data_IF_846407987443
#
_entry.id   IF_846407987443
#
_cell.length_a   1.000
_cell.length_b   1.000
_cell.length_c   1.000
_cell.angle_alpha   90.00
_cell.angle_beta   90.00
_cell.angle_gamma   90.00
#
_symmetry.space_group_name_H-M   'P 1'
#
loop_
_entity.id
_entity.type
_entity.pdbx_description
1 polymer ?
#
# COMPACT_ATOMS: atom_id res chain seq x y z
N UNK A 1 -0.03 -14.24 25.04
CA UNK A 1 0.36 -14.81 23.96
C UNK A 1 -0.08 -14.37 22.58
N UNK A 2 0.00 -13.10 21.72
CA UNK A 2 -0.60 -12.93 20.67
C UNK A 2 0.50 -13.61 19.19
N UNK A 3 -0.45 -13.66 18.17
CA UNK A 3 0.23 -14.26 17.06
C UNK A 3 -0.24 -12.62 15.78
N UNK A 4 1.48 -12.67 15.36
CA UNK A 4 0.43 -11.22 14.54
C UNK A 4 1.30 -12.03 12.46
N UNK A 5 0.87 -11.88 11.94
CA UNK A 5 1.37 -11.70 10.19
C UNK A 5 1.64 -10.70 9.61
N UNK A 6 2.38 -10.54 9.33
CA UNK A 6 3.36 -9.25 8.41
C UNK A 6 3.80 -9.83 7.12
N UNK A 7 2.65 -9.53 6.06
CA UNK A 7 2.79 -9.70 4.11
C UNK A 7 4.21 -8.53 3.81
N UNK A 8 4.83 -8.97 3.31
CA UNK A 8 5.44 -7.43 3.34
C UNK A 8 6.35 -7.31 4.01
N UNK A 9 6.93 -7.89 4.61
CA UNK A 9 7.49 -7.32 5.74
C UNK A 9 9.33 -6.69 5.77
N UNK A 10 9.80 -6.94 4.64
CA UNK A 10 10.86 -6.12 4.17
C UNK A 10 10.07 -4.58 3.43
N UNK A 11 8.94 -4.35 3.70
CA UNK A 11 8.87 -2.98 2.86
C UNK A 11 8.39 -1.85 3.94
N UNK A 12 8.54 -0.51 3.62
CA UNK A 12 8.00 0.39 4.57
C UNK A 12 7.04 0.14 5.60
N UNK A 13 6.10 -0.51 5.21
CA UNK A 13 4.69 -0.69 5.65
C UNK A 13 4.89 -1.69 6.54
N UNK A 14 5.55 -2.79 6.18
CA UNK A 14 5.34 -3.97 7.03
C UNK A 14 6.57 -3.70 8.23
N UNK A 15 7.50 -3.12 7.53
CA UNK A 15 8.92 -2.72 9.24
C UNK A 15 8.10 -1.72 9.95
N UNK A 16 7.57 -0.95 9.48
CA UNK A 16 6.11 -0.01 10.62
C UNK A 16 5.68 -0.50 11.27
N UNK A 17 4.98 -1.69 10.62
CA UNK A 17 3.50 -2.75 11.12
C UNK A 17 4.73 -3.57 12.21
N UNK A 18 5.75 -4.28 12.12
CA UNK A 18 7.14 -5.45 13.21
C UNK A 18 7.30 -3.87 14.18
N UNK A 19 7.80 -2.93 14.23
CA UNK A 19 8.54 -1.92 15.13
C UNK A 19 6.90 -1.62 15.72
N UNK A 20 5.27 -1.30 15.47
CA UNK A 20 4.41 -1.17 16.21
C UNK A 20 3.96 -2.02 17.24
N UNK A 21 3.95 -3.24 16.51
CA UNK A 21 3.42 -4.48 17.20
C UNK A 21 4.28 -4.85 18.38
N UNK A 22 5.69 -4.64 17.82
CA UNK A 22 6.48 -4.54 19.33
C UNK A 22 6.34 -3.63 20.34
N UNK A 23 6.23 -2.16 19.92
CA UNK A 23 5.80 -0.67 20.93
C UNK A 23 4.70 -1.45 21.57
N UNK A 24 3.48 -2.17 21.06
CA UNK A 24 2.30 -1.81 21.72
C UNK A 24 1.80 -3.49 22.37
N UNK A 25 2.07 -4.60 22.08
CA UNK A 25 2.32 -5.90 22.80
C UNK A 25 3.52 -6.71 23.16
N UNK A 26 4.43 -5.94 22.87
CA UNK A 26 6.41 -6.47 23.52
C UNK A 26 6.92 -7.80 23.21
N UNK A 27 7.51 -7.74 23.53
CA UNK A 27 8.41 -9.08 22.93
C UNK A 27 7.76 -10.58 23.24
N UNK A 28 6.58 -10.29 23.80
CA UNK A 28 5.90 -11.64 23.90
C UNK A 28 4.98 -11.81 22.49
N UNK A 29 4.95 -10.66 21.93
CA UNK A 29 4.58 -10.95 20.49
C UNK A 29 4.57 -11.74 19.55
N UNK A 30 4.43 -13.12 18.91
CA UNK A 30 4.90 -13.87 18.25
C UNK A 30 4.59 -12.79 16.90
N UNK A 31 5.55 -12.70 15.76
CA UNK A 31 5.74 -11.87 14.74
C UNK A 31 6.08 -13.17 13.69
N UNK A 32 5.17 -13.38 13.14
CA UNK A 32 5.61 -13.83 11.78
C UNK A 32 5.69 -13.00 10.34
N UNK A 33 6.33 -12.61 9.69
CA UNK A 33 7.01 -12.00 8.94
C UNK A 33 7.23 -12.55 7.52
N UNK A 34 6.35 -12.43 6.03
CA UNK A 34 6.81 -13.24 4.53
C UNK A 34 7.16 -11.71 4.00
N UNK A 35 8.01 -11.94 3.24
CA UNK A 35 8.30 -11.59 1.85
C UNK A 35 8.84 -12.49 0.81
N UNK A 36 8.78 -11.43 -0.20
CA UNK A 36 9.12 -12.07 -1.68
C UNK A 36 10.31 -10.95 -2.66
N UNK A 37 10.61 -11.89 -3.56
CA UNK A 37 11.93 -11.16 -4.20
C UNK A 37 13.01 -12.38 -4.55
N UNK A 38 14.23 -11.36 -4.71
CA UNK A 38 15.25 -12.52 -4.62
C UNK A 38 15.65 -12.87 -3.35
N UNK A 39 15.68 -14.56 -3.63
CA UNK A 39 15.91 -15.07 -2.03
C UNK A 39 17.79 -14.22 -1.61
N UNK A 40 17.78 -14.82 -0.85
CA UNK A 40 18.73 -13.99 0.42
C UNK A 40 18.87 -15.02 1.21
N UNK A 41 19.65 -16.63 1.08
CA UNK A 41 19.74 -17.42 2.32
C UNK A 41 20.07 -17.04 3.56
N UNK A 42 19.34 -17.69 4.58
CA UNK A 42 19.61 -16.74 5.71
C UNK A 42 19.27 -15.67 6.53
N UNK A 43 18.41 -15.18 5.54
CA UNK A 43 17.82 -13.72 5.39
C UNK A 43 16.68 -13.76 6.78
N UNK A 44 16.86 -12.92 7.89
CA UNK A 44 16.50 -12.17 8.94
C UNK A 44 15.42 -11.06 9.10
N UNK A 45 14.60 -11.15 8.61
CA UNK A 45 13.54 -9.73 9.03
C UNK A 45 13.62 -9.34 10.37
N UNK A 46 13.99 -8.26 10.70
CA UNK A 46 14.36 -7.71 12.01
C UNK A 46 12.70 -7.32 13.00
N UNK A 47 13.31 -8.02 13.82
CA UNK A 47 12.60 -8.07 15.31
C UNK A 47 11.47 -9.15 15.24
N UNK A 48 10.68 -10.13 13.25
CA UNK A 48 10.15 -10.63 13.34
C UNK A 48 10.95 -11.95 14.34
N UNK A 49 10.16 -13.03 14.86
CA UNK A 49 10.33 -14.24 15.79
C UNK A 49 10.61 -14.90 13.95
N UNK A 50 9.94 -14.88 13.15
CA UNK A 50 9.69 -16.14 12.35
C UNK A 50 9.73 -15.02 10.89
N UNK A 51 10.67 -15.44 9.97
CA UNK A 51 10.70 -14.62 8.49
C UNK A 51 10.90 -15.95 7.60
N UNK A 52 9.29 -16.05 6.47
CA UNK A 52 9.47 -16.56 5.69
C UNK A 52 9.44 -16.38 4.07
N UNK A 53 10.26 -16.94 3.58
CA UNK A 53 10.44 -16.44 1.98
C UNK A 53 9.60 -17.67 1.43
N UNK A 54 8.75 -16.73 0.33
CA UNK A 54 7.85 -17.11 -0.50
C UNK A 54 6.88 -16.35 -1.49
N UNK A 55 5.93 -16.55 -2.50
CA UNK A 55 4.53 -15.90 -2.66
C UNK A 55 3.88 -16.41 -2.26
N UNK A 56 3.15 -15.34 -1.83
CA UNK A 56 1.74 -15.72 -0.42
C UNK A 56 1.13 -16.13 -1.22
N UNK A 57 1.07 -15.92 -2.79
CA UNK A 57 -0.03 -16.98 -3.55
C UNK A 57 -0.12 -18.49 -3.66
N UNK A 58 1.44 -18.77 -3.23
CA UNK A 58 2.06 -20.39 -2.84
C UNK A 58 1.15 -21.04 -2.47
N UNK A 59 0.13 -21.87 -1.99
CA UNK A 59 0.41 -22.63 -0.75
C UNK A 59 1.16 -23.51 -0.38
N UNK A 60 2.42 -23.55 -0.82
CA UNK A 60 3.97 -24.07 -0.41
C UNK A 60 3.63 -22.91 0.91
N UNK A 61 3.82 -21.50 0.78
CA UNK A 61 4.31 -20.58 1.62
C UNK A 61 2.97 -20.19 2.63
N UNK A 62 1.90 -20.94 2.09
CA UNK A 62 0.67 -20.57 3.16
C UNK A 62 0.79 -21.57 4.37
N UNK A 63 0.87 -22.82 3.56
CA UNK A 63 0.96 -24.04 4.61
C UNK A 63 2.29 -23.77 5.62
N UNK A 64 3.31 -23.34 5.10
CA UNK A 64 4.76 -22.78 6.50
C UNK A 64 3.88 -22.26 7.31
N UNK A 65 3.36 -21.02 7.07
CA UNK A 65 2.95 -19.61 7.69
C UNK A 65 1.79 -20.38 8.68
N UNK A 66 0.86 -21.00 8.47
CA UNK A 66 0.11 -21.79 9.21
C UNK A 66 0.56 -22.72 10.02
N UNK A 67 1.61 -23.48 9.76
CA UNK A 67 2.07 -24.14 10.67
C UNK A 67 3.07 -23.69 11.79
N UNK A 68 2.97 -22.22 11.94
CA UNK A 68 3.71 -21.84 13.20
C UNK A 68 2.62 -21.25 14.49
N UNK A 69 1.03 -21.06 13.80
CA UNK A 69 0.12 -20.49 14.58
C UNK A 69 -1.17 -21.15 14.52
N UNK A 70 -0.73 -22.20 14.00
CA UNK A 70 -2.24 -23.56 13.63
C UNK A 70 -3.16 -22.51 12.72
N UNK A 71 -2.59 -21.74 12.03
CA UNK A 71 -3.15 -20.59 11.37
C UNK A 71 -4.12 -19.64 11.84
N UNK A 72 -3.98 -19.28 13.65
CA UNK A 72 -4.59 -18.06 14.05
C UNK A 72 -4.01 -17.04 14.12
N UNK A 73 -4.10 -15.75 13.98
CA UNK A 73 -3.37 -14.31 14.33
C UNK A 73 -4.60 -13.72 14.96
N UNK A 74 -4.02 -12.51 15.68
CA UNK A 74 -4.81 -11.56 16.04
C UNK A 74 -4.88 -10.38 15.23
N UNK A 75 -3.53 -10.22 14.51
CA UNK A 75 -3.99 -9.29 13.55
C UNK A 75 -3.07 -10.00 12.48
N UNK A 76 -3.05 -9.35 10.96
CA UNK A 76 -2.21 -9.71 10.00
C UNK A 76 -2.34 -8.39 8.91
N UNK A 77 -0.96 -7.96 8.29
CA UNK A 77 -0.53 -7.09 8.05
C UNK A 77 -0.40 -7.35 6.81
N UNK A 78 -1.03 -6.16 5.73
CA UNK A 78 -1.14 -7.28 3.92
C UNK A 78 0.01 -5.93 3.34
N UNK A 79 1.21 -5.49 3.53
CA UNK A 79 2.70 -4.42 2.87
C UNK A 79 2.53 -4.72 1.32
N UNK A 80 2.28 -5.78 0.65
CA UNK A 80 2.36 -6.20 -0.48
C UNK A 80 1.22 -5.25 -1.17
N UNK A 81 1.99 -4.70 -2.29
CA UNK A 81 1.29 -3.92 -3.99
C UNK A 81 1.73 -3.90 -4.90
N UNK A 82 1.88 -4.65 -5.69
CA UNK A 82 2.01 -4.82 -7.46
C UNK A 82 0.89 -4.87 -8.45
N UNK A 83 1.38 -4.10 -9.20
CA UNK A 83 0.44 -3.81 -10.43
C UNK A 83 1.13 -2.84 -11.30
N UNK A 84 0.35 -2.79 -12.62
CA UNK A 84 0.83 -1.55 -13.28
C UNK A 84 0.22 -0.15 -12.88
N UNK A 85 1.58 0.59 -13.54
CA UNK A 85 1.60 2.37 -13.05
C UNK A 85 2.34 2.47 -13.80
N UNK A 86 2.29 4.23 -13.86
CA UNK A 86 3.35 5.13 -14.55
C UNK A 86 2.73 5.57 -15.95
N UNK A 87 1.04 5.61 -15.39
CA UNK A 87 -0.19 5.86 -16.59
C UNK A 87 -1.16 6.33 -15.86
N UNK A 88 -1.96 7.14 -16.73
CA UNK A 88 -3.68 7.59 -15.59
C UNK A 88 -3.99 6.24 -15.38
N UNK A 89 -4.79 6.41 -14.15
CA UNK A 89 -6.00 5.18 -13.74
C UNK A 89 -6.85 5.06 -14.81
N UNK A 90 -7.56 6.26 -15.42
CA UNK A 90 -8.13 6.31 -16.23
C UNK A 90 -7.92 5.70 -17.64
N UNK A 91 -6.58 5.60 -17.78
CA UNK A 91 -6.36 4.81 -19.20
C UNK A 91 -6.24 3.15 -18.76
N UNK A 92 -6.71 3.13 -17.91
CA UNK A 92 -6.35 1.49 -17.50
C UNK A 92 -7.39 0.59 -18.05
N UNK A 93 -7.36 -0.59 -18.56
CA UNK A 93 -8.26 -1.35 -19.25
C UNK A 93 -8.52 -2.31 -18.05
N UNK A 94 -9.71 -3.03 -18.69
CA UNK A 94 -10.26 -4.24 -17.67
C UNK A 94 -9.36 -5.50 -16.97
N UNK A 95 -8.79 -5.67 -18.23
CA UNK A 95 -7.68 -6.45 -18.27
C UNK A 95 -6.86 -6.27 -16.99
N UNK A 96 -6.16 -4.85 -17.27
CA UNK A 96 -4.91 -4.57 -16.64
C UNK A 96 -5.53 -4.60 -15.18
N UNK A 97 -7.17 -4.20 -14.81
CA UNK A 97 -7.70 -4.17 -13.76
C UNK A 97 -7.93 -5.21 -13.06
N UNK A 98 -8.02 -6.90 -13.86
CA UNK A 98 -7.98 -8.01 -13.17
C UNK A 98 -6.85 -8.58 -12.54
N UNK A 99 -5.49 -8.21 -13.69
CA UNK A 99 -4.39 -8.74 -13.26
C UNK A 99 -3.55 -7.65 -12.30
N UNK A 100 -4.12 -6.57 -12.15
CA UNK A 100 -3.53 -5.87 -10.78
C UNK A 100 -4.32 -6.53 -9.41
N UNK A 101 -5.56 -6.83 -9.60
CA UNK A 101 -6.33 -7.50 -8.21
C UNK A 101 -5.72 -8.84 -8.40
N UNK A 102 -5.67 -9.32 -8.99
CA UNK A 102 -5.35 -10.78 -8.55
C UNK A 102 -3.92 -10.97 -8.01
N UNK A 103 -2.92 -9.75 -7.98
CA UNK A 103 -1.73 -9.55 -7.57
C UNK A 103 -1.93 -9.10 -6.22
N UNK A 104 -2.76 -7.69 -6.26
CA UNK A 104 -2.54 -6.89 -5.23
C UNK A 104 -4.05 -6.64 -3.73
N UNK A 105 -5.08 -7.52 -4.06
CA UNK A 105 -6.47 -7.08 -3.74
C UNK A 105 -6.92 -8.67 -3.04
N UNK A 106 -6.83 -9.93 -4.78
CA UNK A 106 -7.52 -11.33 -4.42
C UNK A 106 -6.60 -12.06 -3.09
N UNK A 107 -5.65 -12.03 -3.02
CA UNK A 107 -4.36 -12.10 -2.02
C UNK A 107 -5.10 -12.23 -0.67
N UNK A 108 -5.67 -10.64 -0.34
CA UNK A 108 -6.14 -10.77 0.83
C UNK A 108 -7.30 -11.60 0.96
N UNK A 109 -8.43 -11.33 0.47
CA UNK A 109 -9.92 -12.56 0.35
C UNK A 109 -9.29 -14.11 1.14
N UNK A 110 -8.40 -14.23 -0.54
CA UNK A 110 -8.13 -15.95 0.32
C UNK A 110 -7.73 -16.10 1.27
N UNK A 111 -6.71 -15.46 1.95
CA UNK A 111 -5.85 -15.31 3.35
C UNK A 111 -7.32 -15.46 4.67
N UNK A 112 -8.04 -14.37 4.22
CA UNK A 112 -9.30 -14.13 5.24
C UNK A 112 -9.85 -15.95 5.56
N UNK A 113 -9.86 -16.19 4.29
CA UNK A 113 -10.72 -17.40 3.81
C UNK A 113 -9.91 -18.91 4.76
N UNK A 114 -8.36 -18.48 4.65
CA UNK A 114 -7.78 -19.68 4.85
C UNK A 114 -7.16 -19.57 6.13
N UNK A 115 -7.59 -18.47 7.09
CA UNK A 115 -7.22 -17.87 8.35
C UNK A 115 -7.64 -17.54 9.20
N UNK A 116 -7.46 -17.96 10.83
CA UNK A 116 -8.56 -17.60 11.48
C UNK A 116 -7.83 -15.88 12.03
N UNK A 117 -8.03 -14.94 11.42
CA UNK A 117 -7.55 -14.05 11.57
C UNK A 117 -8.90 -12.61 12.50
N UNK A 118 -8.24 -11.99 13.82
CA UNK A 118 -8.97 -11.36 14.39
C UNK A 118 -9.45 -10.23 13.58
N UNK A 119 -8.15 -9.19 12.88
CA UNK A 119 -7.94 -8.07 12.29
C UNK A 119 -6.72 -8.38 10.99
N UNK A 120 -7.23 -7.40 10.38
CA UNK A 120 -6.89 -7.28 8.72
C UNK A 120 -6.69 -6.08 8.56
N UNK A 121 -5.38 -5.62 8.52
CA UNK A 121 -4.86 -3.74 8.11
C UNK A 121 -3.98 -4.48 6.51
N UNK A 122 -5.03 -3.00 5.84
CA UNK A 122 -4.60 -3.44 4.23
C UNK A 122 -4.09 -2.02 4.21
N UNK A 123 -3.07 -1.42 3.02
CA UNK A 123 -2.91 -0.14 2.90
C UNK A 123 -3.45 0.25 1.50
N UNK A 124 -3.48 1.89 1.81
CA UNK A 124 -3.66 2.32 0.64
C UNK A 124 -3.44 3.91 0.65
N UNK A 125 -3.61 4.91 -0.53
CA UNK A 125 -3.03 5.75 -0.58
C UNK A 125 -4.13 6.97 -0.77
N UNK A 126 -3.40 7.98 -0.88
CA UNK A 126 -4.77 9.04 -1.21
C UNK A 126 -5.15 9.41 -3.33
N UNK A 127 -5.30 8.10 -3.88
CA UNK A 127 -5.23 7.96 -5.19
C UNK A 127 -6.19 8.46 -6.24
N UNK A 128 -6.87 9.52 -5.26
CA UNK A 128 -7.78 10.42 -6.21
C UNK A 128 -7.35 11.77 -5.96
N UNK A 129 -5.96 11.62 -5.61
CA UNK A 129 -5.71 12.97 -5.80
C UNK A 129 -4.75 13.25 -7.57
N UNK A 130 -4.65 14.49 -8.03
CA UNK A 130 -4.92 14.69 -9.12
C UNK A 130 -3.16 14.09 -10.09
N UNK A 131 -2.44 14.34 -9.12
CA UNK A 131 -0.87 13.80 -9.71
C UNK A 131 -0.57 12.13 -9.04
N UNK A 132 -1.46 11.30 -8.58
CA UNK A 132 -1.41 10.10 -8.18
C UNK A 132 -2.57 9.57 -9.50
N UNK A 133 -3.96 10.17 -10.03
CA UNK A 133 -4.49 9.61 -11.12
C UNK A 133 -3.89 9.68 -12.44
N UNK A 134 -2.78 10.50 -12.50
CA UNK A 134 -2.09 10.67 -13.58
C UNK A 134 -0.84 9.86 -13.95
N UNK A 135 -0.58 8.82 -12.64
CA UNK A 135 0.78 7.97 -12.77
C UNK A 135 -0.03 6.36 -11.78
N UNK A 136 -1.02 6.10 -11.64
CA UNK A 136 -1.33 5.19 -10.72
C UNK A 136 -1.72 3.83 -11.14
N UNK A 137 -2.32 4.23 -12.73
CA UNK A 137 -2.69 3.14 -13.57
C UNK A 137 -3.92 2.25 -13.02
N UNK A 138 -3.55 1.01 -13.27
CA UNK A 138 -4.37 -0.08 -12.82
C UNK A 138 -4.44 -0.50 -11.13
N UNK A 139 -3.48 0.33 -10.01
CA UNK A 139 -3.26 0.09 -8.94
C UNK A 139 -4.48 1.21 -8.38
N UNK A 140 -4.61 1.98 -8.97
CA UNK A 140 -5.65 3.04 -8.24
C UNK A 140 -6.98 2.02 -8.38
N UNK A 141 -6.92 1.55 -9.21
CA UNK A 141 -8.42 0.42 -9.59
C UNK A 141 -8.36 -0.64 -7.67
N UNK A 142 -7.30 -1.16 -7.79
CA UNK A 142 -6.64 -2.22 -6.68
C UNK A 142 -7.03 -1.04 -5.55
N UNK A 143 -6.26 -0.31 -5.34
CA UNK A 143 -6.11 0.41 -3.93
C UNK A 143 -8.19 0.90 -3.69
N UNK A 144 -8.81 1.10 -4.78
CA UNK A 144 -10.63 1.40 -4.52
C UNK A 144 -11.04 0.27 -3.91
N UNK A 145 -10.96 -1.29 -4.63
CA UNK A 145 -10.94 -2.32 -4.00
C UNK A 145 -10.88 -2.72 -2.88
N UNK A 146 -9.88 -2.51 -2.07
CA UNK A 146 -9.48 -2.53 -0.96
C UNK A 146 -10.25 -1.63 0.23
N UNK A 147 -10.52 -0.38 -0.08
CA UNK A 147 -11.16 0.72 0.58
C UNK A 147 -12.87 0.08 0.57
N UNK A 148 -13.20 -0.47 -0.67
CA UNK A 148 -14.66 -1.05 -0.61
C UNK A 148 -14.33 -1.99 0.42
N UNK A 149 -13.73 -2.75 -0.04
CA UNK A 149 -14.06 -4.57 1.28
C UNK A 149 -13.34 -3.77 2.56
N UNK A 150 -13.07 -3.23 2.87
CA UNK A 150 -12.67 -2.68 4.19
C UNK A 150 -14.13 -2.01 4.83
N UNK A 151 -14.72 -1.73 4.77
CA UNK A 151 -16.26 -1.30 5.02
C UNK A 151 -17.29 -2.16 4.79
N UNK A 152 -16.86 -3.36 4.26
CA UNK A 152 -18.09 -4.59 4.07
C UNK A 152 -18.06 -5.47 5.08
N UNK A 153 -18.64 -5.78 5.80
CA UNK A 153 -18.73 -7.01 6.88
C UNK A 153 -17.81 -7.93 6.42
N UNK A 154 -17.44 -8.93 7.20
CA UNK A 154 -15.96 -9.90 7.11
C UNK A 154 -15.82 -10.87 8.48
N UNK A 155 -15.52 -11.73 7.81
CA UNK A 155 -14.95 -12.68 9.14
C UNK A 155 -13.87 -12.01 10.30
N UNK A 156 -13.06 -11.12 9.46
CA UNK A 156 -12.24 -10.44 10.60
C UNK A 156 -12.66 -9.04 10.63
N UNK A 157 -12.49 -7.84 11.44
CA UNK A 157 -12.12 -6.48 11.45
C UNK A 157 -11.32 -6.27 10.37
N UNK A 158 -11.64 -5.51 9.54
CA UNK A 158 -11.12 -5.14 8.51
C UNK A 158 -10.75 -3.26 8.55
N UNK A 159 -9.18 -3.16 8.75
CA UNK A 159 -8.76 -1.53 8.94
C UNK A 159 -7.94 -1.01 7.27
N UNK A 160 -8.21 0.12 6.95
CA UNK A 160 -7.11 0.18 5.86
C UNK A 160 -6.20 1.46 6.36
N UNK A 161 -4.89 1.35 6.52
CA UNK A 161 -4.21 3.12 6.44
C UNK A 161 -3.79 3.26 5.07
N UNK A 162 -4.11 4.68 5.14
CA UNK A 162 -3.84 5.70 4.11
C UNK A 162 -2.77 6.11 4.08
N UNK A 163 -1.97 6.56 3.43
CA UNK A 163 -0.72 7.03 2.95
C UNK A 163 -0.68 8.05 2.31
N UNK A 164 -0.12 9.33 2.43
CA UNK A 164 0.50 10.46 1.46
C UNK A 164 1.90 9.42 0.34
N UNK A 165 2.84 10.58 0.31
CA UNK A 165 3.83 10.12 -0.61
C UNK A 165 4.54 9.77 0.72
N UNK A 166 5.64 8.82 0.28
CA UNK A 166 7.09 8.30 1.18
C UNK A 166 7.76 7.46 0.02
N UNK A 167 8.92 7.56 0.59
CA UNK A 167 10.02 7.26 -0.09
C UNK A 167 9.93 5.34 0.01
N UNK A 168 9.75 4.96 -1.08
CA UNK A 168 9.54 3.40 -0.83
C UNK A 168 10.19 2.78 -2.40
N UNK A 169 10.49 1.28 -2.35
CA UNK A 169 11.15 0.67 -3.78
C UNK A 169 9.68 0.54 -4.91
N UNK A 170 8.28 0.85 -4.75
CA UNK A 170 7.32 1.15 -4.94
C UNK A 170 7.26 2.46 -6.27
N UNK A 171 7.01 3.67 -4.91
CA UNK A 171 7.93 5.21 -5.68
C UNK A 171 8.99 5.08 -6.48
N UNK A 172 10.12 4.44 -6.41
CA UNK A 172 11.33 4.67 -7.02
C UNK A 172 11.01 3.60 -8.02
N UNK A 173 9.93 2.69 -8.16
CA UNK A 173 10.00 1.85 -9.41
C UNK A 173 9.08 3.01 -10.56
N UNK A 174 7.73 3.75 -10.03
CA UNK A 174 7.08 4.43 -10.37
C UNK A 174 7.87 5.93 -11.04
N UNK A 175 8.61 6.62 -10.51
CA UNK A 175 9.69 7.44 -11.21
C UNK A 175 10.37 6.84 -12.39
N UNK A 176 10.96 5.64 -12.07
CA UNK A 176 11.57 5.05 -13.45
C UNK A 176 10.51 4.74 -14.70
N UNK A 177 9.70 4.03 -14.08
CA UNK A 177 8.59 4.19 -15.30
C UNK A 177 8.21 5.97 -16.07
N UNK A 178 7.95 6.47 -15.36
CA UNK A 178 7.70 7.92 -15.87
C UNK A 178 8.70 8.48 -16.74
N UNK A 179 10.13 8.21 -16.13
CA UNK A 179 11.33 8.44 -16.31
C UNK A 179 11.42 7.70 -18.34
N UNK A 180 10.95 6.56 -18.04
CA UNK A 180 10.84 5.85 -19.23
C UNK A 180 9.85 6.94 -20.44
N UNK A 181 8.93 6.45 -19.92
CA UNK A 181 7.53 7.37 -20.54
C UNK A 181 7.38 8.64 -21.31
N UNK A 182 8.69 9.16 -20.40
CA UNK A 182 8.83 10.92 -20.53
C UNK A 182 10.02 10.56 -21.89
N UNK A 183 10.54 9.89 -22.57
CA UNK A 183 11.66 9.43 -23.67
C UNK A 183 10.41 9.62 -25.46
N UNK A 184 9.52 9.54 -24.93
CA UNK A 184 8.32 9.40 -25.93
C UNK A 184 6.99 10.20 -25.37
N UNK A 185 7.79 11.93 -25.03
CA UNK A 185 6.26 12.77 -24.44
C UNK A 185 5.09 12.83 -25.50
N UNK A 186 5.43 12.24 -26.70
CA UNK A 186 4.27 12.25 -27.29
C UNK A 186 2.88 10.84 -26.99
N UNK A 187 3.37 10.19 -26.43
CA UNK A 187 3.02 9.47 -26.16
C UNK A 187 1.88 9.57 -24.47
N UNK A 188 2.46 10.30 -24.13
CA UNK A 188 1.84 10.97 -22.36
C UNK A 188 0.60 11.77 -22.68
N UNK A 189 -0.28 10.93 -22.95
CA UNK A 189 -2.06 11.24 -22.67
C UNK A 189 -2.58 11.89 -21.84
N UNK A 190 -2.05 12.17 -20.72
CA UNK A 190 -2.17 13.11 -19.38
C UNK A 190 -1.69 14.32 -19.74
N UNK A 191 -3.00 15.44 -19.43
CA UNK A 191 -2.02 16.96 -19.76
C UNK A 191 -0.84 17.11 -19.04
N UNK A 192 -1.98 17.06 -17.50
CA UNK A 192 -0.84 17.27 -16.39
C UNK A 192 0.29 16.56 -16.10
N UNK A 193 0.50 15.75 -16.48
CA UNK A 193 1.74 14.50 -16.56
C UNK A 193 2.53 15.05 -17.67
N UNK A 194 2.09 15.27 -18.75
CA UNK A 194 3.05 15.70 -20.30
C UNK A 194 3.76 17.14 -19.48
N UNK A 195 2.99 18.03 -19.20
CA UNK A 195 3.15 19.49 -18.36
C UNK A 195 5.01 19.79 -17.63
N UNK A 196 4.79 18.39 -17.02
CA UNK A 196 6.11 18.18 -16.22
C UNK A 196 7.34 17.84 -17.22
N UNK A 197 7.14 17.23 -18.19
CA UNK A 197 8.30 16.88 -18.95
C UNK A 197 8.61 17.50 -20.30
N UNK A 198 7.61 18.55 -20.74
CA UNK A 198 7.66 19.29 -21.44
C UNK A 198 9.19 20.46 -22.01
N UNK A 199 9.74 20.43 -22.46
CA UNK A 199 11.10 21.18 -22.72
C UNK A 199 11.97 21.32 -21.38
N UNK A 200 11.81 20.03 -20.91
CA UNK A 200 12.95 19.45 -19.99
C UNK A 200 13.77 18.64 -19.72
N UNK A 201 14.96 18.40 -18.93
CA UNK A 201 15.20 16.98 -19.09
C UNK A 201 14.06 16.07 -18.36
N UNK A 202 14.32 14.31 -18.39
CA UNK A 202 13.48 13.78 -17.18
C UNK A 202 13.70 13.86 -16.10
N UNK A 203 14.81 14.14 -15.76
CA UNK A 203 15.72 13.80 -14.21
C UNK A 203 14.40 15.08 -13.78
N UNK A 204 14.85 16.32 -14.03
CA UNK A 204 14.13 17.44 -13.99
C UNK A 204 12.64 17.05 -13.59
N UNK A 205 11.85 16.92 -14.55
CA UNK A 205 10.37 15.98 -14.74
C UNK A 205 9.60 15.31 -13.81
N UNK A 206 10.80 14.57 -13.60
CA UNK A 206 10.39 14.22 -12.38
C UNK A 206 10.61 14.57 -10.64
N UNK A 207 11.64 15.43 -10.60
CA UNK A 207 11.75 16.63 -9.54
C UNK A 207 10.30 17.35 -9.73
N UNK A 208 10.03 18.02 -10.12
CA UNK A 208 9.01 18.67 -10.80
C UNK A 208 7.58 17.78 -9.87
N UNK A 209 7.74 16.78 -11.08
CA UNK A 209 6.29 16.21 -10.68
C UNK A 209 6.51 15.80 -9.14
N UNK A 210 7.42 15.42 -8.70
CA UNK A 210 7.24 14.88 -7.15
C UNK A 210 6.99 16.23 -6.19
N UNK A 211 7.16 16.98 -6.68
CA UNK A 211 7.37 18.09 -5.76
C UNK A 211 5.73 18.78 -5.95
N UNK A 212 5.26 18.48 -7.37
CA UNK A 212 3.49 18.55 -7.54
C UNK A 212 2.43 17.87 -6.62
N UNK A 213 3.15 16.37 -6.01
CA UNK A 213 2.97 15.74 -5.47
C UNK A 213 2.58 16.19 -3.72
N UNK A 214 3.75 16.54 -3.45
CA UNK A 214 3.72 17.48 -2.01
C UNK A 214 3.24 18.36 -2.38
N UNK A 215 2.90 19.33 -3.02
CA UNK A 215 2.76 20.64 -2.98
C UNK A 215 0.57 20.42 -3.12
N UNK A 216 0.50 19.47 -3.83
CA UNK A 216 -1.52 19.45 -4.01
C UNK A 216 -1.46 18.24 -2.47
N UNK A 217 -0.42 17.63 -1.58
CA UNK A 217 -0.87 17.04 -0.45
C UNK A 217 -0.85 18.00 0.66
N UNK A 218 0.15 18.88 0.06
CA UNK A 218 0.13 20.28 1.71
C UNK A 218 -0.81 21.04 0.99
N UNK A 219 -1.67 21.42 0.32
CA UNK A 219 -2.99 21.94 -0.13
C UNK A 219 -4.41 21.07 0.97
N UNK A 220 -4.28 19.94 0.37
CA UNK A 220 -5.60 19.65 0.47
C UNK A 220 -5.30 18.52 1.82
N UNK A 221 -4.12 18.47 2.82
CA UNK A 221 -4.44 17.31 3.53
C UNK A 221 -3.27 18.19 4.75
N UNK A 222 -2.31 19.51 4.40
CA UNK A 222 -1.96 20.61 5.10
C UNK A 222 -0.31 20.22 5.28
N UNK A 223 0.19 18.78 5.28
CA UNK A 223 1.54 18.28 5.41
C UNK A 223 1.94 17.14 4.30
N UNK A 224 3.48 16.77 4.03
CA UNK A 224 3.59 16.55 3.05
C UNK A 224 5.63 16.30 3.46
N UNK A 225 6.02 15.52 3.06
CA UNK A 225 6.08 14.39 3.01
C UNK A 225 5.98 13.21 3.76
N UNK A 226 5.18 12.10 3.56
CA UNK A 226 5.04 11.29 4.75
C UNK A 226 6.56 10.40 5.07
N UNK A 227 7.01 10.02 6.19
CA UNK A 227 8.09 9.47 5.96
C UNK A 227 7.58 8.31 7.44
N UNK A 228 8.96 7.11 7.34
CA UNK A 228 8.68 6.12 7.94
C UNK A 228 8.21 6.38 9.94
N UNK A 229 8.88 7.35 10.26
CA UNK A 229 8.41 7.56 11.33
C UNK A 229 6.45 8.23 11.83
N UNK A 230 6.17 8.55 10.28
CA UNK A 230 4.44 9.07 10.90
C UNK A 230 3.86 7.54 10.24
N UNK A 231 4.60 6.99 9.29
CA UNK A 231 3.79 5.23 9.24
C UNK A 231 3.52 4.42 10.64
N UNK A 232 4.60 4.78 11.30
CA UNK A 232 4.79 3.77 12.21
C UNK A 232 3.73 4.45 13.33
N UNK A 233 3.98 5.79 13.64
CA UNK A 233 2.70 6.75 14.72
C UNK A 233 1.23 6.18 13.75
N UNK A 234 0.89 5.97 12.60
CA UNK A 234 -0.27 5.59 12.32
C UNK A 234 -0.67 4.33 12.46
N UNK A 235 0.29 3.27 12.41
CA UNK A 235 -0.14 1.87 13.30
C UNK A 235 -0.52 2.04 14.57
N UNK A 236 0.74 2.56 15.51
CA UNK A 236 0.21 3.33 16.89
C UNK A 236 -1.07 3.60 17.12
N UNK A 237 -1.55 4.39 16.48
CA UNK A 237 -3.17 5.20 16.33
C UNK A 237 -3.40 4.23 16.09
N UNK A 238 -3.46 3.31 14.97
CA UNK A 238 -4.53 2.24 14.58
C UNK A 238 -4.83 1.68 15.65
N UNK A 239 -3.90 0.87 16.66
CA UNK A 239 -4.30 -0.26 17.68
C UNK A 239 -5.13 0.56 18.60
N UNK A 240 -5.13 1.71 19.37
CA UNK A 240 -5.78 2.31 19.75
C UNK A 240 -7.34 2.96 19.18
N UNK A 241 -7.50 2.77 17.78
CA UNK A 241 -8.83 3.04 17.42
C UNK A 241 -9.74 1.96 17.89
N UNK A 242 -10.53 2.38 18.44
CA UNK A 242 -12.07 1.59 18.67
C UNK A 242 -12.83 1.44 17.15
N UNK A 243 -13.04 2.29 16.28
CA UNK A 243 -14.45 2.42 15.28
C UNK A 243 -13.47 2.35 13.67
N UNK A 244 -12.23 3.37 14.10
CA UNK A 244 -12.19 3.63 12.31
C UNK A 244 -12.20 2.61 11.71
N UNK A 245 -12.31 2.70 10.40
CA UNK A 245 -12.10 2.17 9.28
C UNK A 245 -11.10 2.30 8.74
N UNK A 246 -10.50 3.61 8.55
CA UNK A 246 -9.16 4.17 8.28
C UNK A 246 -8.75 4.71 8.79
N UNK A 247 -7.80 4.67 8.97
CA UNK A 247 -6.49 5.35 9.29
C UNK A 247 -5.35 6.08 8.67
N UNK A 248 -5.67 7.49 8.56
CA UNK A 248 -4.90 8.27 7.30
C UNK A 248 -3.55 9.22 7.97
N UNK A 249 -2.77 9.38 6.95
CA UNK A 249 -1.82 9.72 7.42
C UNK A 249 -0.68 10.51 6.19
N UNK A 250 -0.70 11.64 6.61
CA UNK A 250 -0.24 12.55 5.32
C UNK A 250 1.02 13.20 5.92
N UNK A 251 2.11 13.53 5.49
CA UNK A 251 3.38 14.54 6.70
C UNK A 251 3.76 13.55 7.72
N UNK A 252 3.20 14.15 9.08
CA UNK A 252 3.24 13.74 10.43
C UNK A 252 1.18 14.00 11.21
N UNK A 253 0.45 14.31 9.87
CA UNK A 253 -0.95 14.63 10.41
C UNK A 253 -1.40 13.20 10.28
N UNK A 254 -2.14 12.58 11.37
CA UNK A 254 -2.97 11.35 11.42
C UNK A 254 -4.09 11.55 11.77
N UNK A 255 -5.49 11.16 11.09
CA UNK A 255 -6.57 11.27 11.44
C UNK A 255 -7.43 10.15 11.77
N UNK A 256 -8.79 10.13 11.48
CA UNK A 256 -9.01 8.89 11.15
C UNK A 256 -10.77 9.19 10.25
N UNK A 257 -11.09 8.24 9.21
CA UNK A 257 -12.64 8.51 8.87
C UNK A 257 -12.56 7.22 8.54
N UNK A 258 -14.43 6.91 8.14
CA UNK A 258 -15.14 5.82 8.06
C UNK A 258 -15.24 5.49 6.42
N UNK A 259 -15.58 6.51 5.30
CA UNK A 259 -15.78 6.28 4.30
C UNK A 259 -14.97 6.05 3.34
N UNK A 260 -14.66 5.08 2.46
CA UNK A 260 -13.82 4.80 1.12
C UNK A 260 -13.92 5.86 0.36
N UNK A 261 -11.99 5.72 -0.06
CA UNK A 261 -12.23 6.90 -1.67
C UNK A 261 -12.94 6.07 -3.12
N UNK A 262 -13.78 7.23 -3.75
CA UNK A 262 -14.02 6.67 -4.86
C UNK A 262 -13.84 6.93 -6.35
N UNK A 263 -13.20 6.15 -7.09
CA UNK A 263 -12.46 6.70 -8.19
C UNK A 263 -13.64 7.97 -9.29
N UNK A 264 -14.85 7.34 -8.64
CA UNK A 264 -15.65 7.93 -9.75
C UNK A 264 -16.56 8.81 -9.37
N UNK A 265 -16.48 9.46 -8.03
CA UNK A 265 -16.33 10.84 -7.24
C UNK A 265 -15.16 11.93 -7.59
N UNK A 266 -14.25 11.51 -8.26
CA UNK A 266 -12.81 12.05 -8.50
C UNK A 266 -12.15 11.87 -10.18
N UNK A 267 -12.76 11.14 -10.78
CA UNK A 267 -12.43 10.98 -11.92
C UNK A 267 -13.73 11.63 -12.76
N UNK A 268 -13.57 12.60 -13.21
CA UNK A 268 -14.19 12.93 -14.34
C UNK A 268 -13.87 12.72 -15.53
N UNK A 269 -14.89 11.38 -16.46
CA UNK A 269 -14.25 11.32 -18.10
C UNK A 269 -14.90 12.38 -18.19
N UNK A 270 -13.23 12.12 -19.85
CA UNK A 270 -13.16 13.63 -19.88
C UNK A 270 -14.21 13.67 -21.42
N UNK A 271 -14.91 14.91 -21.16
CA UNK A 271 -16.09 15.48 -21.99
C UNK A 271 -15.21 15.76 -23.81
#
# INVERSE_FOLDING_TARGET
MGYFLVIGGTGVMGTAAIQAVRAEFGEEAIIVANWYGKEVPGFKIEKANHTIFGDITDPKCVNEIKAISSGKFDYMFYATALGEVGFPILDTTPEQVAQSNKLSFNPIMALENTFNIGTIVTYSTFYTLKHQQCSYGAMGYSKEAIEKWAVLPGKSKRLCIRAGLFESQSSRGIKLLLRKTAKHIEDIKSPLLRSYFEGVSTSEGIQKFEKGIINEELEVYGDSPTNQESLYQAHLRMFKSDNAVFINVCGGKIWESQEPLLLKDHVTAPV
#
